data_IF_126524647209
#
_entry.id   IF_126524647209
#
_cell.length_a   1.000
_cell.length_b   1.000
_cell.length_c   1.000
_cell.angle_alpha   90.00
_cell.angle_beta   90.00
_cell.angle_gamma   90.00
#
_symmetry.space_group_name_H-M   'P 1'
#
loop_
_entity.id
_entity.type
_entity.pdbx_description
1 polymer ?
#
# COMPACT_ATOMS: atom_id res chain seq x y z
N UNK A 1 26.38 1.43 -25.61
CA UNK A 1 25.53 2.61 -24.45
C UNK A 1 25.23 2.53 -23.36
N UNK A 2 26.06 2.76 -22.43
CA UNK A 2 25.87 2.41 -21.27
C UNK A 2 24.64 3.10 -20.99
N UNK A 3 23.80 2.85 -21.01
CA UNK A 3 22.57 3.62 -19.78
C UNK A 3 23.16 3.84 -18.62
N UNK A 4 23.64 4.72 -17.63
CA UNK A 4 24.28 5.25 -16.28
C UNK A 4 22.78 4.44 -15.60
N UNK A 5 23.46 3.92 -14.02
CA UNK A 5 22.53 3.33 -13.20
C UNK A 5 21.82 4.49 -12.41
N UNK A 6 21.44 5.75 -12.95
CA UNK A 6 20.72 7.08 -12.44
C UNK A 6 19.22 7.25 -12.61
N UNK A 7 18.76 6.13 -13.18
CA UNK A 7 17.24 6.53 -13.30
C UNK A 7 16.02 5.25 -12.82
N UNK A 8 16.66 4.18 -11.89
CA UNK A 8 16.14 2.69 -11.73
C UNK A 8 15.33 3.15 -10.47
N UNK A 9 14.02 3.34 -10.06
CA UNK A 9 13.29 3.42 -8.40
C UNK A 9 13.75 2.18 -7.89
N UNK A 10 14.21 1.24 -8.23
CA UNK A 10 14.22 -0.61 -8.26
C UNK A 10 15.51 -0.72 -7.80
N UNK A 11 15.76 -1.54 -6.74
CA UNK A 11 17.19 -2.45 -6.21
C UNK A 11 17.04 -3.59 -7.93
N UNK A 12 18.33 -4.11 -8.07
CA UNK A 12 18.71 -5.52 -8.87
C UNK A 12 16.86 -6.53 -8.53
N UNK A 13 17.11 -6.49 -7.31
CA UNK A 13 16.48 -7.39 -6.67
C UNK A 13 14.89 -7.25 -6.42
N UNK A 14 14.63 -5.99 -7.52
CA UNK A 14 13.27 -5.70 -7.61
C UNK A 14 12.45 -4.71 -5.89
N UNK A 15 13.62 -4.41 -5.45
CA UNK A 15 12.69 -3.86 -3.96
C UNK A 15 12.83 -2.64 -4.20
N UNK A 16 12.09 -1.42 -3.88
CA UNK A 16 11.44 -0.07 -4.06
C UNK A 16 12.94 0.76 -3.74
N UNK A 17 13.32 1.62 -4.45
CA UNK A 17 14.51 2.30 -4.09
C UNK A 17 13.74 3.65 -3.87
N UNK A 18 14.16 4.42 -2.40
CA UNK A 18 13.69 5.86 -1.67
C UNK A 18 14.90 6.34 -2.12
N UNK A 19 14.49 7.85 -2.83
CA UNK A 19 15.07 9.02 -3.21
C UNK A 19 15.56 9.89 -2.10
N UNK A 20 15.73 9.79 -0.89
CA UNK A 20 15.80 10.58 0.51
C UNK A 20 16.46 9.42 1.38
N UNK A 21 17.73 10.20 1.69
CA UNK A 21 18.46 9.57 2.09
C UNK A 21 18.30 9.87 3.93
N UNK A 22 17.70 10.93 3.90
CA UNK A 22 16.97 11.31 5.56
C UNK A 22 16.01 10.42 6.11
N UNK A 23 15.46 9.73 4.98
CA UNK A 23 14.67 8.72 6.12
C UNK A 23 15.10 7.69 6.72
N UNK A 24 16.31 7.18 6.48
CA UNK A 24 17.50 6.59 7.27
C UNK A 24 17.73 6.86 8.52
N UNK A 25 17.79 8.33 8.54
CA UNK A 25 18.00 8.82 9.75
C UNK A 25 17.23 9.25 11.14
N UNK A 26 15.95 8.77 10.64
CA UNK A 26 14.69 9.00 11.32
C UNK A 26 14.04 7.72 12.40
N UNK A 27 14.18 8.05 13.90
CA UNK A 27 13.66 7.31 14.54
C UNK A 27 12.77 6.40 14.69
N UNK A 28 11.67 7.06 13.49
CA UNK A 28 10.49 6.75 13.35
C UNK A 28 9.75 8.25 11.94
N UNK A 29 9.04 6.46 11.36
CA UNK A 29 8.30 7.30 10.06
C UNK A 29 6.81 7.42 10.49
N UNK A 30 6.31 8.74 10.66
CA UNK A 30 4.90 8.21 9.96
C UNK A 30 4.21 8.74 9.25
N UNK A 31 3.32 7.70 8.38
CA UNK A 31 2.68 8.04 7.65
C UNK A 31 1.11 8.53 7.33
N UNK A 32 1.05 9.50 8.09
CA UNK A 32 -0.20 10.37 8.61
C UNK A 32 -1.61 10.63 7.90
N UNK A 33 -0.89 10.12 6.38
CA UNK A 33 -2.41 10.94 5.57
C UNK A 33 -3.22 8.95 5.12
N UNK A 34 -2.60 7.83 5.88
CA UNK A 34 -2.26 6.36 6.12
C UNK A 34 -2.95 6.58 7.53
N UNK A 35 -2.42 6.81 8.37
CA UNK A 35 -2.54 7.00 9.59
C UNK A 35 -1.65 5.48 10.34
N UNK A 36 -0.65 5.11 9.58
CA UNK A 36 0.10 4.33 10.08
C UNK A 36 1.80 4.88 10.25
N UNK A 37 2.35 4.19 10.51
CA UNK A 37 3.74 4.68 11.42
C UNK A 37 4.55 3.31 11.08
N UNK A 38 5.97 3.78 11.40
CA UNK A 38 7.06 2.33 11.69
C UNK A 38 7.05 1.82 13.02
N UNK A 39 6.70 2.79 14.24
CA UNK A 39 6.94 2.20 15.60
C UNK A 39 5.37 1.65 15.71
N UNK A 40 4.38 1.84 14.99
CA UNK A 40 3.33 1.55 15.89
C UNK A 40 2.59 0.38 14.97
N UNK A 41 3.13 0.23 14.22
CA UNK A 41 3.02 -0.52 13.13
C UNK A 41 3.91 -1.75 12.57
N UNK A 42 3.91 -2.93 11.87
CA UNK A 42 5.21 -3.81 11.40
C UNK A 42 4.54 -3.64 10.17
N UNK A 43 5.36 -2.54 9.45
CA UNK A 43 4.86 -2.34 7.70
C UNK A 43 5.55 -3.58 6.95
N UNK A 44 6.46 -4.23 7.48
CA UNK A 44 7.32 -5.56 6.74
C UNK A 44 5.87 -6.60 6.35
N UNK A 45 5.42 -7.28 8.06
CA UNK A 45 4.58 -7.86 8.07
C UNK A 45 3.34 -7.72 7.40
N UNK A 46 2.70 -6.22 7.68
CA UNK A 46 1.61 -5.92 6.81
C UNK A 46 1.32 -6.00 4.97
N UNK A 47 2.71 -5.16 4.74
CA UNK A 47 2.87 -5.20 3.26
C UNK A 47 4.02 -5.66 2.33
N UNK A 48 4.82 -6.78 3.28
CA UNK A 48 6.13 -7.16 2.86
C UNK A 48 5.51 -8.20 1.15
N UNK A 49 4.95 -8.71 1.24
CA UNK A 49 3.58 -9.70 0.83
C UNK A 49 2.96 -8.96 -1.16
N UNK A 50 2.93 -7.70 -0.94
CA UNK A 50 2.19 -6.47 -1.96
C UNK A 50 3.36 -6.64 -3.18
N UNK A 51 2.68 -7.13 -4.11
CA UNK A 51 3.05 -7.17 -5.61
C UNK A 51 2.53 -6.45 -6.16
N UNK A 52 1.09 -6.07 -6.16
CA UNK A 52 0.61 -5.12 -7.17
C UNK A 52 -0.39 -4.39 -6.45
N UNK A 53 -0.34 -2.86 -6.42
CA UNK A 53 -1.03 -1.60 -6.38
C UNK A 53 -1.64 -1.11 -7.11
N UNK A 54 -3.18 -1.09 -6.94
CA UNK A 54 -4.02 -0.76 -7.53
C UNK A 54 -4.42 0.53 -7.26
N UNK A 55 -4.47 1.83 -8.03
CA UNK A 55 -5.26 2.79 -7.12
C UNK A 55 -6.58 3.57 -8.08
N UNK A 56 -7.39 4.15 -7.52
CA UNK A 56 -8.02 5.04 -8.14
C UNK A 56 -9.20 6.01 -7.39
N UNK A 57 -9.66 7.04 -7.81
CA UNK A 57 -10.06 8.01 -7.48
C UNK A 57 -11.36 8.08 -5.88
N UNK A 58 -12.48 7.29 -6.83
CA UNK A 58 -13.60 6.51 -5.42
C UNK A 58 -13.05 6.15 -4.64
N UNK A 59 -13.06 6.01 -3.70
CA UNK A 59 -13.22 4.81 -2.07
C UNK A 59 -13.90 3.93 -2.36
N UNK A 60 -15.43 3.84 -3.00
CA UNK A 60 -16.36 3.04 -3.03
C UNK A 60 -15.60 1.92 -3.97
N UNK A 61 -15.58 3.06 -5.20
CA UNK A 61 -14.72 2.01 -6.50
C UNK A 61 -13.54 1.08 -6.24
N UNK A 62 -13.00 1.46 -5.25
CA UNK A 62 -11.36 0.88 -4.44
C UNK A 62 -12.13 -0.38 -3.91
N UNK A 63 -13.26 0.14 -2.73
CA UNK A 63 -13.15 -1.28 -1.92
C UNK A 63 -14.26 -1.84 -3.05
N UNK A 64 -15.29 -1.84 -3.98
CA UNK A 64 -15.53 -2.82 -4.83
C UNK A 64 -14.32 -3.37 -5.97
N UNK A 65 -13.60 -2.98 -5.94
CA UNK A 65 -12.27 -3.58 -6.65
C UNK A 65 -11.44 -4.66 -5.97
N UNK A 66 -11.70 -4.18 -4.38
CA UNK A 66 -11.01 -5.06 -3.99
C UNK A 66 -11.89 -6.42 -3.48
N UNK A 67 -12.78 -6.41 -3.04
CA UNK A 67 -14.01 -7.23 -2.96
C UNK A 67 -14.15 -8.23 -4.61
N UNK A 68 -13.58 -7.57 -5.95
CA UNK A 68 -13.96 -8.13 -6.88
C UNK A 68 -12.46 -9.38 -6.74
N UNK A 69 -11.43 -8.20 -6.99
CA UNK A 69 -10.17 -9.57 -6.86
C UNK A 69 -9.86 -10.74 -5.71
N UNK A 70 -10.75 -10.08 -4.59
CA UNK A 70 -10.63 -11.55 -3.63
C UNK A 70 -11.61 -12.04 -3.96
N UNK A 71 -12.60 -12.54 -4.66
CA UNK A 71 -12.95 -13.65 -5.33
C UNK A 71 -12.07 -13.96 -6.80
N UNK A 72 -11.94 -13.18 -7.14
CA UNK A 72 -10.57 -13.49 -8.64
C UNK A 72 -9.91 -14.63 -8.24
N UNK A 73 -8.87 -14.21 -7.35
CA UNK A 73 -7.89 -14.74 -6.69
C UNK A 73 -8.37 -15.81 -6.00
N UNK A 74 -9.46 -16.36 -5.02
CA UNK A 74 -9.69 -17.17 -4.11
C UNK A 74 -9.35 -16.64 -2.94
N UNK A 75 -9.12 -15.47 -2.53
CA UNK A 75 -8.26 -15.21 -1.53
C UNK A 75 -9.07 -15.35 -0.14
N UNK A 76 -8.82 -15.98 0.92
CA UNK A 76 -9.96 -16.42 1.97
C UNK A 76 -9.71 -15.72 2.74
N UNK A 77 -10.67 -14.89 3.60
CA UNK A 77 -10.33 -13.92 4.82
C UNK A 77 -11.08 -15.22 6.14
N UNK A 78 -10.31 -14.81 6.99
CA UNK A 78 -10.02 -15.45 8.43
C UNK A 78 -11.50 -15.60 8.55
N UNK A 79 -12.12 -17.04 9.22
CA UNK A 79 -13.81 -17.35 9.52
C UNK A 79 -14.02 -15.97 11.02
N UNK A 80 -14.88 -15.29 10.72
CA UNK A 80 -14.97 -14.01 11.29
C UNK A 80 -14.61 -12.86 11.37
N UNK A 81 -13.82 -12.70 10.47
CA UNK A 81 -13.58 -11.48 10.07
C UNK A 81 -13.77 -10.42 8.25
N UNK A 82 -13.96 -9.86 8.07
CA UNK A 82 -14.22 -8.93 6.65
C UNK A 82 -12.89 -8.37 6.50
N UNK A 83 -13.30 -7.72 5.22
CA UNK A 83 -12.23 -6.89 4.54
C UNK A 83 -12.23 -5.40 5.08
N UNK A 84 -11.75 -4.92 5.87
CA UNK A 84 -11.64 -3.82 6.13
C UNK A 84 -10.46 -2.27 5.72
N UNK A 85 -10.59 -1.15 5.96
CA UNK A 85 -10.34 -0.07 5.56
C UNK A 85 -8.76 0.10 6.13
N UNK A 86 -7.25 -0.12 5.87
CA UNK A 86 -6.35 0.20 7.12
C UNK A 86 -6.51 1.44 7.29
N UNK A 87 -7.28 2.39 6.41
CA UNK A 87 -7.03 3.81 6.56
C UNK A 87 -8.03 4.59 7.32
N UNK A 88 -8.81 4.04 7.93
CA UNK A 88 -10.20 4.55 8.35
C UNK A 88 -10.21 5.34 9.10
N UNK A 89 -8.83 5.81 9.80
CA UNK A 89 -8.57 6.75 10.85
C UNK A 89 -8.30 7.57 9.91
N UNK A 90 -8.07 8.13 9.12
CA UNK A 90 -6.79 9.15 8.37
C UNK A 90 -8.71 10.07 7.47
N UNK A 91 -9.55 9.07 6.93
CA UNK A 91 -10.62 10.10 6.48
C UNK A 91 -9.97 10.37 4.73
N UNK A 92 -8.99 10.53 4.60
CA UNK A 92 -8.49 11.03 3.39
C UNK A 92 -8.11 9.71 2.15
N UNK A 93 -7.78 8.54 2.43
CA UNK A 93 -7.99 7.57 1.74
C UNK A 93 -8.50 6.17 2.57
N UNK A 94 -8.57 5.88 1.52
CA UNK A 94 -9.15 4.28 1.66
C UNK A 94 -8.11 3.26 0.86
N UNK A 95 -7.80 2.18 2.42
CA UNK A 95 -6.84 1.18 1.88
C UNK A 95 -7.18 -0.43 1.95
N UNK A 96 -7.15 -0.73 0.98
CA UNK A 96 -7.94 -2.34 1.18
C UNK A 96 -6.83 -3.36 0.57
N UNK A 97 -6.63 -4.28 1.61
CA UNK A 97 -5.68 -5.44 1.69
C UNK A 97 -6.15 -6.64 1.04
N UNK A 98 -5.80 -7.39 0.07
CA UNK A 98 -6.20 -8.69 -0.67
C UNK A 98 -5.03 -9.79 -0.70
N UNK A 99 -4.35 -10.11 0.15
CA UNK A 99 -3.42 -10.97 -0.47
C UNK A 99 -2.25 -10.08 -1.10
N UNK A 100 -1.97 -10.37 -2.46
CA UNK A 100 -0.47 -9.57 -2.71
C UNK A 100 -1.06 -8.16 -3.30
N UNK A 101 -2.58 -8.26 -3.79
CA UNK A 101 -2.78 -7.08 -3.92
C UNK A 101 -3.41 -6.04 -3.14
N UNK A 102 -2.88 -4.86 -2.94
CA UNK A 102 -3.22 -3.66 -2.34
C UNK A 102 -4.15 -2.62 -3.19
N UNK A 103 -5.23 -1.93 -2.60
CA UNK A 103 -6.28 -1.16 -3.24
C UNK A 103 -6.08 -0.30 -2.35
N UNK A 104 -5.78 1.34 -3.21
CA UNK A 104 -6.01 2.27 -2.68
C UNK A 104 -6.56 3.19 -3.32
N UNK A 105 -7.62 4.22 -2.63
CA UNK A 105 -8.06 5.17 -3.00
C UNK A 105 -7.05 6.92 -3.01
N UNK A 106 -7.31 7.60 -4.03
CA UNK A 106 -6.49 8.83 -4.24
C UNK A 106 -7.78 9.48 -4.19
N UNK A 107 -8.62 10.78 -3.06
CA UNK A 107 -9.25 11.64 -3.62
C UNK A 107 -8.84 12.86 -4.71
N UNK A 108 -8.83 12.97 -5.10
CA UNK A 108 -8.80 14.36 -5.80
C UNK A 108 -10.30 15.42 -5.87
N UNK A 109 -10.36 16.16 -4.56
CA UNK A 109 -11.24 16.93 -4.46
C UNK A 109 -10.49 18.38 -5.07
N UNK A 110 -10.79 18.61 -6.41
CA UNK A 110 -11.06 19.62 -7.42
C UNK A 110 -11.75 20.90 -7.08
#
# INVERSE_FOLDING_TARGET
MSTSDEERDEYPDGSVKLRNPNIELMDQDILYHLALGSESHDLVEMFGDVKFVCMGGTPKRMEDFAHYIMQEIGYKIPTGTKLMDISQYSYRYCLYKVGPVLSVSVSFDI
#
